data_IF_753690942738
#
_entry.id   IF_753690942738
#
_cell.length_a   1.000
_cell.length_b   1.000
_cell.length_c   1.000
_cell.angle_alpha   90.00
_cell.angle_beta   90.00
_cell.angle_gamma   90.00
#
_symmetry.space_group_name_H-M   'P 1'
#
loop_
_entity.id
_entity.type
_entity.pdbx_description
1 polymer ?
#
# COMPACT_ATOMS: atom_id res chain seq x y z
N UNK A 1 -8.72 12.33 -12.93
CA UNK A 1 -7.78 12.58 -12.03
C UNK A 1 -7.68 11.39 -11.04
N UNK A 2 -8.67 11.05 -10.46
CA UNK A 2 -8.71 9.70 -9.33
C UNK A 2 -7.71 8.38 -10.01
N UNK A 3 -8.26 8.01 -11.36
CA UNK A 3 -7.48 7.07 -11.68
C UNK A 3 -5.77 7.23 -11.99
N UNK A 4 -5.69 8.37 -12.53
CA UNK A 4 -4.15 8.71 -12.62
C UNK A 4 -3.58 9.08 -11.16
N UNK A 5 -4.47 9.20 -9.43
CA UNK A 5 -3.92 9.13 -8.38
C UNK A 5 -3.65 8.35 -8.24
N UNK A 6 -4.50 6.83 -8.29
CA UNK A 6 -4.56 5.79 -8.48
C UNK A 6 -3.12 4.96 -9.03
N UNK A 7 -3.14 5.31 -10.06
CA UNK A 7 -1.35 4.65 -10.67
C UNK A 7 -0.21 5.00 -9.86
N UNK A 8 -0.53 6.65 -9.52
CA UNK A 8 0.43 7.37 -8.80
C UNK A 8 1.05 6.26 -7.44
N UNK A 9 -0.15 5.87 -6.67
CA UNK A 9 0.23 5.49 -5.09
C UNK A 9 0.62 4.31 -5.31
N UNK A 10 -0.30 3.30 -6.32
CA UNK A 10 -0.10 2.06 -6.87
C UNK A 10 1.53 1.64 -7.06
N UNK A 11 2.04 2.49 -8.02
CA UNK A 11 3.46 2.36 -8.48
C UNK A 11 4.44 3.21 -7.51
N UNK A 12 3.82 3.93 -7.01
CA UNK A 12 5.05 3.94 -5.01
C UNK A 12 5.00 3.24 -3.86
N UNK A 13 4.51 2.53 -4.07
CA UNK A 13 4.22 1.27 -3.01
C UNK A 13 5.36 0.07 -4.11
N UNK A 14 5.15 -0.09 -4.75
CA UNK A 14 5.60 -1.27 -5.99
C UNK A 14 7.38 -0.64 -6.08
N UNK A 15 7.53 0.47 -5.88
CA UNK A 15 8.51 1.17 -6.16
C UNK A 15 9.44 1.14 -4.54
N UNK A 16 9.01 1.28 -3.86
CA UNK A 16 9.59 1.40 -2.35
C UNK A 16 10.01 -0.40 -2.31
N UNK A 17 8.63 -1.35 -2.35
CA UNK A 17 9.30 -2.33 -2.33
C UNK A 17 10.55 -3.24 -3.32
N UNK A 18 10.55 -2.73 -4.33
CA UNK A 18 11.53 -2.76 -5.03
C UNK A 18 12.93 -2.44 -4.78
N UNK A 19 12.91 -1.06 -4.18
CA UNK A 19 14.47 -0.59 -3.77
C UNK A 19 14.88 -0.95 -2.20
N UNK A 20 13.89 -1.66 -1.61
CA UNK A 20 13.73 -2.01 0.02
C UNK A 20 14.67 -3.94 -0.15
N UNK A 21 13.95 -4.56 -1.40
CA UNK A 21 14.47 -5.46 -2.09
C UNK A 21 15.60 -5.82 -2.35
N UNK A 22 16.24 -5.00 -3.46
CA UNK A 22 17.37 -4.29 -3.77
C UNK A 22 18.66 -4.15 -2.56
N UNK A 23 18.37 -3.13 -1.76
CA UNK A 23 19.52 -3.10 -0.57
C UNK A 23 19.29 -4.53 0.65
N UNK A 24 18.67 -5.15 0.16
CA UNK A 24 18.55 -6.75 1.01
C UNK A 24 20.15 -6.92 1.39
N UNK A 25 20.54 -6.88 2.66
CA UNK A 25 22.44 -8.05 2.64
C UNK A 25 22.14 -9.26 2.38
N UNK A 26 20.74 -9.99 2.47
CA UNK A 26 20.89 -11.31 2.46
C UNK A 26 21.44 -11.72 0.92
N UNK A 27 21.78 -12.80 0.57
CA UNK A 27 22.02 -13.72 -0.80
C UNK A 27 20.72 -13.79 -1.18
N UNK A 28 19.84 -14.73 -0.48
CA UNK A 28 18.85 -15.85 -0.60
C UNK A 28 17.93 -14.25 -1.12
N UNK A 29 16.69 -15.23 -2.01
CA UNK A 29 15.59 -14.36 -2.53
C UNK A 29 14.77 -14.50 -1.01
N UNK A 30 14.33 -15.44 -0.66
CA UNK A 30 13.38 -15.71 0.80
C UNK A 30 13.57 -14.54 1.75
N UNK A 31 14.75 -14.61 2.13
CA UNK A 31 15.41 -13.52 3.06
C UNK A 31 15.26 -12.07 2.77
N UNK A 32 15.55 -11.55 1.21
CA UNK A 32 15.54 -10.53 0.66
C UNK A 32 13.80 -10.02 0.53
N UNK A 33 12.99 -11.07 0.37
CA UNK A 33 11.81 -11.23 0.31
C UNK A 33 11.05 -10.51 1.71
N UNK A 34 11.61 -11.37 2.26
CA UNK A 34 11.01 -11.47 4.34
C UNK A 34 11.50 -9.84 4.74
N UNK A 35 12.80 -9.25 4.47
CA UNK A 35 13.69 -8.30 4.95
C UNK A 35 12.75 -7.05 3.94
N UNK A 36 12.58 -6.95 2.82
CA UNK A 36 12.00 -5.94 2.16
C UNK A 36 10.28 -6.03 3.53
N UNK A 37 9.23 -7.06 3.19
CA UNK A 37 8.60 -6.97 3.72
C UNK A 37 8.39 -6.05 5.40
N UNK A 38 9.28 -7.42 5.91
CA UNK A 38 9.28 -6.33 7.42
C UNK A 38 9.64 -5.35 7.58
N UNK A 39 10.19 -4.15 6.58
CA UNK A 39 10.97 -3.45 6.80
C UNK A 39 9.43 -2.25 6.62
N UNK A 40 9.45 -2.84 5.07
CA UNK A 40 8.37 -1.60 4.53
C UNK A 40 7.18 -2.04 4.64
N UNK A 41 6.60 -3.36 4.81
CA UNK A 41 4.93 -3.50 4.77
C UNK A 41 4.54 -3.07 6.18
N UNK A 42 5.17 -2.48 7.18
CA UNK A 42 5.05 -1.93 8.63
C UNK A 42 4.91 -0.68 7.91
N UNK A 43 5.60 0.54 7.54
CA UNK A 43 5.71 1.85 6.94
C UNK A 43 4.24 1.82 5.85
N UNK A 44 4.13 1.04 5.07
CA UNK A 44 2.75 0.99 4.01
C UNK A 44 1.32 0.54 4.89
N UNK A 45 1.58 -0.15 5.86
CA UNK A 45 0.44 -0.30 6.67
C UNK A 45 0.47 0.98 7.31
N UNK A 46 1.10 1.57 8.05
CA UNK A 46 0.74 2.76 8.77
C UNK A 46 0.25 3.92 8.08
N UNK A 47 0.60 4.00 6.65
CA UNK A 47 0.81 5.22 5.40
C UNK A 47 -1.27 5.13 5.19
N UNK A 48 -1.25 3.80 4.61
CA UNK A 48 -2.59 3.24 4.18
C UNK A 48 -3.32 3.25 5.06
N UNK A 49 -3.09 3.25 6.58
CA UNK A 49 -4.58 3.34 7.75
C UNK A 49 -4.54 4.68 8.19
N UNK A 50 -3.43 5.88 7.94
CA UNK A 50 -3.43 7.00 7.88
C UNK A 50 -4.39 7.91 6.84
N UNK A 51 -4.13 7.50 5.74
CA UNK A 51 -4.81 8.01 4.57
C UNK A 51 -6.27 7.38 4.37
N UNK A 52 -6.48 6.26 5.38
CA UNK A 52 -7.82 5.52 5.59
C UNK A 52 -8.71 6.96 6.33
N UNK A 53 -8.03 7.15 7.70
CA UNK A 53 -8.56 7.82 8.61
C UNK A 53 -8.51 8.94 7.99
N UNK A 54 -8.03 9.60 7.23
CA UNK A 54 -8.03 11.22 6.80
C UNK A 54 -9.07 10.60 5.66
N UNK A 55 -9.62 10.13 5.09
CA UNK A 55 -10.25 9.93 3.79
C UNK A 55 -12.06 9.69 4.71
N UNK A 56 -11.78 8.73 5.66
CA UNK A 56 -13.16 8.79 6.70
C UNK A 56 -13.58 10.29 7.41
N UNK A 57 -12.41 10.86 7.95
CA UNK A 57 -13.23 12.06 7.93
C UNK A 57 -13.37 13.07 7.23
N UNK A 58 -13.01 12.58 6.25
CA UNK A 58 -13.57 13.62 4.59
C UNK A 58 -14.85 13.38 4.49
N UNK A 59 -15.72 12.03 4.85
CA UNK A 59 -17.03 11.69 4.40
C UNK A 59 -18.12 12.85 5.26
N UNK A 60 -18.10 13.48 6.75
CA UNK A 60 -19.01 13.88 7.03
C UNK A 60 -19.37 15.65 6.34
N UNK A 61 -18.40 16.05 5.11
CA UNK A 61 -18.34 17.11 4.29
C UNK A 61 -19.56 17.29 3.88
N UNK A 62 -19.67 18.79 3.72
CA UNK A 62 -21.12 18.87 2.90
C UNK A 62 -21.27 19.28 0.97
N UNK A 63 -19.65 19.51 0.81
CA UNK A 63 -19.21 19.89 -0.15
C UNK A 63 -19.17 18.11 -1.14
N UNK A 64 -19.92 17.83 -2.08
CA UNK A 64 -19.56 16.95 -2.94
C UNK A 64 -18.10 16.09 -3.55
N UNK A 65 -17.70 17.28 -3.35
CA UNK A 65 -16.11 16.56 -3.63
C UNK A 65 -15.02 16.42 -2.84
N UNK A 66 -15.55 17.21 -1.73
CA UNK A 66 -14.37 15.91 -1.10
C UNK A 66 -14.97 14.90 -0.10
N UNK A 67 -16.30 14.51 -0.26
CA UNK A 67 -17.02 12.87 -0.49
C UNK A 67 -16.84 12.30 -1.56
N UNK A 68 -16.71 12.53 -2.20
CA UNK A 68 -15.96 11.61 -3.55
C UNK A 68 -14.29 11.12 -3.18
N UNK A 69 -13.55 12.40 -2.99
CA UNK A 69 -12.59 12.16 -3.12
C UNK A 69 -12.22 11.62 -1.76
N UNK A 70 -12.78 11.34 -0.44
CA UNK A 70 -12.68 10.32 0.64
C UNK A 70 -13.06 9.02 0.74
N UNK A 71 -14.22 8.81 -0.19
CA UNK A 71 -14.53 7.77 -0.71
C UNK A 71 -13.50 6.95 -1.41
N UNK A 72 -13.22 7.69 -2.41
CA UNK A 72 -12.04 6.68 -3.69
C UNK A 72 -10.69 6.58 -2.60
N UNK A 73 -10.35 8.02 -1.35
CA UNK A 73 -9.01 7.15 -0.97
C UNK A 73 -9.06 6.20 0.19
N UNK A 74 -10.35 5.89 0.43
CA UNK A 74 -10.97 4.81 1.50
C UNK A 74 -10.62 3.17 0.80
N UNK A 75 -11.22 3.18 -0.35
CA UNK A 75 -11.49 2.06 -0.68
C UNK A 75 -9.93 1.38 -1.11
N UNK A 76 -9.15 3.11 -2.34
CA UNK A 76 -7.95 2.19 -2.72
C UNK A 76 -6.85 1.82 -1.62
N UNK A 77 -7.18 2.45 -0.01
CA UNK A 77 -6.23 2.30 0.83
C UNK A 77 -6.79 0.99 1.53
N UNK A 78 -7.80 0.40 1.45
CA UNK A 78 -8.29 -0.79 1.89
C UNK A 78 -7.77 -1.70 1.10
N UNK A 79 -8.30 -2.11 -0.34
CA UNK A 79 -8.06 -2.44 -1.41
C UNK A 79 -6.57 -2.94 -1.50
N UNK A 80 -5.90 -1.45 -1.52
CA UNK A 80 -4.15 -2.08 -1.80
C UNK A 80 -3.69 -2.80 -0.84
N UNK A 81 -3.64 -2.23 0.69
CA UNK A 81 -3.82 -2.68 1.97
C UNK A 81 -3.96 -3.77 1.98
N UNK A 82 -5.43 -4.73 1.55
CA UNK A 82 -5.60 -5.90 1.73
C UNK A 82 -5.11 -6.83 0.77
N UNK A 83 -5.07 -6.24 -0.52
CA UNK A 83 -3.97 -6.97 -1.16
C UNK A 83 -2.43 -6.89 -1.39
N UNK A 84 -1.93 -6.17 -0.66
CA UNK A 84 -0.70 -6.02 -0.53
C UNK A 84 0.02 -7.54 0.92
N UNK A 85 -1.33 -7.27 1.58
CA UNK A 85 -0.96 -8.14 3.12
C UNK A 85 -1.42 -9.96 2.35
N UNK A 86 -2.60 -10.15 2.00
CA UNK A 86 -2.92 -11.02 1.22
C UNK A 86 -2.37 -11.88 0.37
N UNK A 87 -1.91 -11.22 -0.96
CA UNK A 87 -1.72 -11.62 -1.81
C UNK A 87 -0.15 -11.53 -1.75
N UNK A 88 0.20 -10.86 -1.88
CA UNK A 88 1.90 -10.90 -1.24
C UNK A 88 2.36 -11.75 -0.28
N UNK A 89 1.50 -12.51 0.33
CA UNK A 89 2.18 -12.92 1.54
C UNK A 89 2.01 -14.49 0.99
N UNK A 90 0.58 -14.49 0.50
CA UNK A 90 0.33 -16.06 -0.07
C UNK A 90 1.45 -15.83 -1.38
N UNK A 91 1.51 -15.18 -2.14
CA UNK A 91 2.47 -15.05 -3.26
C UNK A 91 4.22 -15.44 -2.94
N UNK A 92 4.35 -14.87 -1.54
CA UNK A 92 5.76 -15.06 -0.81
C UNK A 92 5.45 -16.70 -0.37
N UNK A 93 4.19 -17.61 0.27
CA UNK A 93 4.62 -18.59 0.79
C UNK A 93 4.77 -19.61 -0.16
N UNK A 94 3.88 -19.49 -1.46
CA UNK A 94 3.72 -20.62 -2.79
C UNK A 94 4.84 -20.60 -3.99
N UNK A 95 5.53 -19.27 -4.20
CA UNK A 95 6.40 -18.96 -4.92
C UNK A 95 8.13 -18.24 -4.91
N UNK A 96 7.95 -18.13 -3.12
CA UNK A 96 9.16 -17.42 -2.60
C UNK A 96 10.48 -18.73 -2.24
#
# INVERSE_FOLDING_TARGET
>A
VTISVAVGLSVDFAVHYGVAYRLAPDPDREGKVIFSLSRMGSAIAMAALTTFVAGAMMMPSTVLAYTQLGTFMMLIMCISWAFATFFFQCMCRCLG
#
